data_IF_206510517035
#
_entry.id   IF_206510517035
#
_cell.length_a   1.000
_cell.length_b   1.000
_cell.length_c   1.000
_cell.angle_alpha   90.00
_cell.angle_beta   90.00
_cell.angle_gamma   90.00
#
_symmetry.space_group_name_H-M   'P 1'
#
loop_
_entity.id
_entity.type
_entity.pdbx_description
1 polymer ?
#
# COMPACT_ATOMS: atom_id res chain seq x y z
N UNK A 1 3.12 16.86 -11.92
CA UNK A 1 2.91 15.38 -12.21
C UNK A 1 1.45 15.66 -13.45
N UNK A 2 1.28 15.51 -14.23
CA UNK A 2 -0.07 15.48 -14.74
C UNK A 2 -0.50 14.25 -15.73
N UNK A 3 -2.17 14.13 -15.23
CA UNK A 3 -2.35 12.77 -16.35
C UNK A 3 -2.34 12.95 -18.11
N UNK A 4 -1.88 12.09 -18.39
CA UNK A 4 -2.27 12.46 -20.09
C UNK A 4 -3.26 12.04 -20.51
N UNK A 5 -4.29 10.57 -19.89
CA UNK A 5 -5.42 10.23 -20.08
C UNK A 5 -5.47 8.60 -19.51
N UNK A 6 -6.73 7.97 -19.99
CA UNK A 6 -6.81 6.85 -18.96
C UNK A 6 -7.95 6.13 -20.32
N UNK A 7 -7.38 5.45 -20.29
CA UNK A 7 -7.94 4.21 -21.55
C UNK A 7 -8.93 2.87 -20.99
N UNK A 8 -9.67 2.36 -21.46
CA UNK A 8 -10.70 1.34 -21.03
C UNK A 8 -10.01 0.47 -21.73
N UNK A 9 -9.49 -1.18 -21.14
CA UNK A 9 -8.79 -1.88 -22.06
C UNK A 9 -10.15 -3.26 -21.60
N UNK A 10 -10.60 -3.50 -22.87
CA UNK A 10 -11.72 -4.59 -23.09
C UNK A 10 -11.17 -5.85 -22.71
N UNK A 11 -11.64 -6.69 -22.17
CA UNK A 11 -10.86 -7.96 -21.23
C UNK A 11 -10.82 -9.16 -22.94
N UNK A 12 -10.07 -9.69 -23.04
CA UNK A 12 -9.89 -10.99 -24.23
C UNK A 12 -9.12 -10.31 -25.62
N UNK A 13 -9.03 -8.60 -25.33
CA UNK A 13 -8.39 -8.53 -26.28
C UNK A 13 -7.42 -8.15 -26.45
N UNK A 14 -6.57 -7.97 -27.49
CA UNK A 14 -5.53 -6.69 -27.76
C UNK A 14 -5.37 -5.86 -27.99
N UNK A 15 -4.87 -4.63 -27.09
CA UNK A 15 -5.76 -3.47 -27.79
C UNK A 15 -4.36 -2.35 -27.99
N UNK A 16 -3.77 -1.16 -28.92
CA UNK A 16 -2.96 -0.61 -28.93
C UNK A 16 -3.70 0.81 -28.29
N UNK A 17 -2.73 0.90 -27.37
CA UNK A 17 -3.74 2.98 -26.44
C UNK A 17 -2.53 3.87 -26.95
N UNK A 18 -3.02 4.55 -27.22
CA UNK A 18 -1.97 6.11 -27.94
C UNK A 18 -2.46 6.92 -26.94
N UNK A 19 -1.59 7.69 -26.12
CA UNK A 19 -1.70 8.70 -25.69
C UNK A 19 -0.55 9.94 -26.24
N UNK A 20 -1.20 11.32 -26.09
CA UNK A 20 -0.63 11.84 -27.11
C UNK A 20 -0.70 13.13 -25.93
N UNK A 21 0.27 14.23 -25.75
CA UNK A 21 0.41 15.50 -24.71
C UNK A 21 -0.18 16.46 -25.67
N UNK A 22 -1.12 16.95 -24.90
CA UNK A 22 -1.80 18.81 -25.17
C UNK A 22 -0.91 19.39 -25.63
N UNK A 23 -1.17 20.31 -26.26
CA UNK A 23 0.16 21.48 -27.11
C UNK A 23 0.50 22.07 -25.58
N UNK A 24 -0.70 22.08 -24.60
CA UNK A 24 -0.49 22.96 -23.04
C UNK A 24 0.72 22.22 -22.34
N UNK A 25 0.81 21.16 -22.60
CA UNK A 25 1.69 19.65 -21.82
C UNK A 25 3.03 19.98 -22.87
N UNK A 26 3.32 19.67 -23.47
CA UNK A 26 4.13 19.94 -24.70
C UNK A 26 5.05 21.34 -24.41
N UNK A 27 3.74 22.62 -24.21
CA UNK A 27 4.99 24.17 -24.04
C UNK A 27 5.22 23.90 -22.52
N UNK A 28 4.70 23.45 -21.58
CA UNK A 28 5.56 23.11 -20.29
C UNK A 28 6.70 22.26 -20.32
N UNK A 29 6.49 20.86 -20.88
CA UNK A 29 7.86 20.18 -20.85
C UNK A 29 9.29 21.22 -21.06
N UNK A 30 8.45 21.91 -22.51
CA UNK A 30 9.81 22.44 -23.32
C UNK A 30 10.66 23.76 -22.22
N UNK A 31 9.58 24.74 -21.67
CA UNK A 31 9.66 25.26 -20.32
C UNK A 31 10.94 24.63 -19.52
N UNK A 32 10.83 23.43 -19.00
CA UNK A 32 12.05 22.81 -18.27
C UNK A 32 12.99 22.45 -18.82
N UNK A 33 13.11 22.84 -20.02
CA UNK A 33 14.81 22.56 -20.88
C UNK A 33 14.64 21.09 -20.84
N UNK A 34 16.05 20.33 -21.58
CA UNK A 34 16.04 19.02 -21.66
C UNK A 34 16.47 17.98 -20.54
N UNK A 35 15.18 18.64 -19.45
CA UNK A 35 15.41 17.75 -18.19
C UNK A 35 14.67 16.19 -18.95
N UNK A 36 14.61 15.04 -18.58
CA UNK A 36 13.90 13.59 -18.77
C UNK A 36 13.24 13.92 -17.95
N UNK A 37 12.07 13.19 -19.04
CA UNK A 37 10.94 13.45 -18.40
C UNK A 37 10.48 11.79 -18.28
N UNK A 38 9.58 11.61 -16.83
CA UNK A 38 9.56 10.22 -16.54
C UNK A 38 7.99 10.54 -17.05
N UNK A 39 7.65 8.73 -17.59
CA UNK A 39 6.34 8.58 -17.71
C UNK A 39 5.71 7.05 -16.56
N UNK A 40 4.92 7.14 -16.44
CA UNK A 40 4.19 6.38 -15.44
C UNK A 40 3.30 5.99 -16.38
N UNK A 41 2.93 4.35 -16.18
CA UNK A 41 1.37 3.53 -16.70
C UNK A 41 1.07 2.85 -15.36
N UNK A 42 0.00 3.47 -14.99
CA UNK A 42 -0.72 2.70 -13.87
C UNK A 42 -1.85 2.00 -14.21
N UNK A 43 -1.40 0.63 -13.97
CA UNK A 43 -2.02 -0.42 -14.60
C UNK A 43 -3.11 -0.66 -13.61
N UNK A 44 -4.38 -1.24 -13.74
CA UNK A 44 -5.84 -1.86 -12.69
C UNK A 44 -5.01 -2.54 -11.57
N UNK A 45 -5.60 -2.25 -10.23
CA UNK A 45 -5.73 -3.20 -9.31
C UNK A 45 -6.03 -4.65 -9.30
N UNK A 46 -7.52 -4.31 -9.87
CA UNK A 46 -8.03 -5.82 -9.76
C UNK A 46 -8.46 -6.51 -10.99
N UNK A 47 -7.45 -6.52 -12.09
CA UNK A 47 -7.36 -7.14 -13.24
C UNK A 47 -5.81 -7.69 -13.66
N UNK A 48 -5.92 -9.08 -14.31
CA UNK A 48 -4.66 -9.60 -14.66
C UNK A 48 -4.33 -8.87 -16.12
N UNK A 49 -3.50 -8.52 -16.36
CA UNK A 49 -3.52 -7.68 -17.66
C UNK A 49 -1.88 -8.41 -18.30
N UNK A 50 -1.61 -8.55 -19.79
CA UNK A 50 -0.35 -8.85 -20.07
C UNK A 50 -0.11 -7.65 -20.74
N UNK A 51 0.87 -7.05 -20.44
CA UNK A 51 1.87 -6.02 -21.15
C UNK A 51 2.87 -6.73 -22.33
N UNK A 52 2.44 -5.81 -23.58
CA UNK A 52 3.97 -6.29 -24.60
C UNK A 52 4.70 -5.38 -25.09
N UNK A 53 4.59 -4.60 -25.63
CA UNK A 53 5.50 -3.45 -25.66
C UNK A 53 4.88 -1.69 -25.53
N UNK A 54 6.12 -0.93 -25.25
CA UNK A 54 6.00 -0.14 -25.53
C UNK A 54 6.29 0.92 -26.79
N UNK A 55 5.67 1.73 -27.85
CA UNK A 55 6.35 2.21 -28.80
C UNK A 55 6.47 4.14 -28.72
N UNK A 56 7.22 4.35 -28.78
CA UNK A 56 7.57 6.43 -28.41
C UNK A 56 8.07 6.50 -29.47
N UNK A 57 7.94 7.61 -29.95
CA UNK A 57 8.61 8.61 -31.12
C UNK A 57 10.03 8.73 -30.74
N UNK A 58 10.60 9.14 -29.66
CA UNK A 58 11.70 8.94 -29.08
C UNK A 58 12.77 7.62 -28.35
N UNK A 59 13.31 7.67 -28.10
CA UNK A 59 14.50 6.65 -27.38
C UNK A 59 13.65 6.61 -25.58
N UNK A 60 13.16 5.52 -25.14
CA UNK A 60 12.86 5.60 -23.93
C UNK A 60 13.87 4.39 -23.03
N UNK A 61 14.35 5.41 -22.45
CA UNK A 61 14.77 4.50 -21.42
C UNK A 61 14.09 3.68 -20.13
N UNK A 62 14.41 2.51 -19.53
CA UNK A 62 13.90 2.20 -18.69
C UNK A 62 14.71 2.72 -17.42
N UNK A 63 13.82 3.12 -16.35
CA UNK A 63 13.82 3.45 -15.07
C UNK A 63 13.90 2.39 -14.43
N UNK A 64 15.26 1.78 -13.76
CA UNK A 64 15.83 1.07 -12.87
C UNK A 64 15.49 1.69 -11.56
N UNK A 65 14.24 1.23 -10.80
CA UNK A 65 14.51 1.51 -9.58
C UNK A 65 14.93 0.76 -8.94
N UNK A 66 16.33 0.77 -8.27
CA UNK A 66 17.09 -1.12 -7.99
C UNK A 66 16.39 -1.44 -6.12
N UNK A 67 15.97 -0.41 -5.94
CA UNK A 67 15.60 -0.32 -4.02
C UNK A 67 14.12 0.27 -4.22
N UNK A 68 13.16 -0.46 -3.97
CA UNK A 68 12.04 -0.38 -3.70
C UNK A 68 11.21 -0.33 -1.65
N UNK A 69 10.25 0.42 -1.64
CA UNK A 69 9.37 0.01 -0.60
C UNK A 69 8.50 -1.38 -0.74
N UNK A 70 8.49 -2.61 -0.32
CA UNK A 70 7.73 -3.79 -0.31
C UNK A 70 6.20 -3.24 0.47
N UNK A 71 5.16 -3.05 -0.35
CA UNK A 71 3.68 -2.75 0.34
C UNK A 71 2.92 -4.06 0.69
N UNK A 72 2.87 -4.49 2.00
CA UNK A 72 2.29 -6.25 1.73
C UNK A 72 0.79 -5.96 2.48
N UNK A 73 -0.21 -6.24 2.41
CA UNK A 73 -1.79 -5.91 3.16
C UNK A 73 -2.72 -6.36 2.36
N UNK A 74 -3.93 -5.97 2.81
CA UNK A 74 -5.17 -6.65 2.37
C UNK A 74 -5.62 -6.17 1.67
N UNK A 75 -7.45 -5.44 0.72
CA UNK A 75 -7.72 -5.00 0.24
C UNK A 75 -7.49 -3.40 0.25
N UNK A 76 -7.59 -2.84 0.76
CA UNK A 76 -7.40 -1.47 1.11
C UNK A 76 -6.12 -1.21 0.84
N UNK A 77 -4.93 -2.03 1.02
CA UNK A 77 -3.27 -1.45 0.77
C UNK A 77 -3.47 -1.78 -1.37
N UNK A 78 -4.02 -2.87 -1.45
CA UNK A 78 -4.52 -2.93 -3.14
C UNK A 78 -5.18 -1.96 -3.79
N UNK A 79 -5.89 -1.24 -3.16
CA UNK A 79 -6.21 0.12 -3.34
C UNK A 79 -8.26 -0.19 -3.45
N UNK A 80 -8.75 -1.19 -3.21
CA UNK A 80 -10.22 -1.29 -2.99
C UNK A 80 -11.04 -0.02 -2.23
N UNK A 81 -11.79 0.77 -2.85
CA UNK A 81 -12.50 1.56 -2.61
C UNK A 81 -11.81 3.21 -2.88
N UNK A 82 -10.43 3.12 -4.12
CA UNK A 82 -9.62 4.37 -4.65
C UNK A 82 -10.80 4.46 -6.18
N UNK A 83 -10.75 5.27 -6.63
CA UNK A 83 -11.83 5.69 -7.66
C UNK A 83 -10.94 4.72 -9.41
N UNK A 84 -9.65 4.88 -8.53
CA UNK A 84 -8.61 4.46 -9.79
C UNK A 84 -7.35 4.05 -8.86
N UNK A 85 -5.68 3.39 -9.57
CA UNK A 85 -5.02 2.81 -8.92
C UNK A 85 -4.51 4.18 -8.76
N UNK A 86 -4.31 5.77 -9.18
CA UNK A 86 -3.71 6.91 -8.84
C UNK A 86 -4.37 7.67 -7.61
N UNK A 87 -5.38 6.94 -7.00
CA UNK A 87 -5.94 7.32 -6.11
C UNK A 87 -5.83 6.51 -4.48
N UNK A 88 -5.68 5.59 -4.96
CA UNK A 88 -4.94 4.34 -3.87
C UNK A 88 -3.96 4.85 -3.07
N UNK A 89 -3.59 4.90 -2.04
CA UNK A 89 -3.24 5.33 -0.76
C UNK A 89 -1.45 4.54 -0.94
N UNK A 90 -1.24 3.95 -1.59
CA UNK A 90 -0.16 3.47 -1.95
C UNK A 90 0.69 3.98 -2.80
N UNK A 91 -0.27 4.41 -4.11
CA UNK A 91 0.15 5.60 -5.26
C UNK A 91 0.55 7.13 -4.27
N UNK A 92 -0.57 7.38 -3.74
CA UNK A 92 -0.51 8.96 -2.99
C UNK A 92 0.85 8.59 -2.34
N UNK A 93 0.99 7.86 -1.34
CA UNK A 93 2.28 7.49 -0.51
C UNK A 93 3.82 7.71 -1.30
N UNK A 94 3.72 6.95 -2.39
CA UNK A 94 4.67 7.05 -3.49
C UNK A 94 4.95 8.97 -3.76
N UNK A 95 3.60 9.58 -4.48
CA UNK A 95 3.84 10.63 -4.44
C UNK A 95 4.55 11.53 -3.61
N UNK A 96 3.90 11.87 -2.13
CA UNK A 96 3.97 12.27 -0.96
C UNK A 96 5.69 12.07 -0.47
N UNK A 97 6.42 10.74 -0.84
CA UNK A 97 7.59 10.22 -0.47
C UNK A 97 8.63 10.59 -1.35
N UNK A 98 8.14 10.70 -2.50
CA UNK A 98 9.27 10.42 -3.74
C UNK A 98 9.90 9.37 -3.83
N UNK A 99 9.22 8.16 -3.73
CA UNK A 99 9.86 6.56 -2.94
C UNK A 99 9.07 5.99 -4.17
N UNK A 100 10.04 4.97 -4.56
CA UNK A 100 9.29 3.69 -5.43
C UNK A 100 8.72 2.43 -4.27
N UNK A 101 7.59 2.36 -4.04
CA UNK A 101 6.67 1.09 -3.87
C UNK A 101 6.09 0.10 -5.08
N UNK A 102 7.06 -1.17 -4.65
CA UNK A 102 6.81 -2.07 -5.09
C UNK A 102 4.98 -3.13 -4.46
N UNK A 103 3.80 -2.37 -4.68
CA UNK A 103 2.84 -3.25 -3.51
C UNK A 103 2.53 -4.62 -4.48
N UNK A 104 2.49 -5.30 -3.52
CA UNK A 104 2.05 -6.64 -3.19
C UNK A 104 0.95 -7.28 -2.82
N UNK A 105 0.11 -5.97 -1.59
CA UNK A 105 -1.14 -6.68 -1.83
C UNK A 105 -2.03 -7.00 -2.45
N UNK A 106 -2.66 -7.95 -1.73
CA UNK A 106 -4.10 -8.85 -2.65
C UNK A 106 -5.36 -9.13 -1.70
N UNK A 107 -6.24 -8.78 -1.97
CA UNK A 107 -8.11 -8.66 -1.13
C UNK A 107 -8.09 -9.65 -0.98
N UNK A 108 -8.37 -10.05 0.67
CA UNK A 108 -8.64 -10.92 1.20
C UNK A 108 -7.76 -11.86 1.26
N UNK A 109 -6.25 -11.90 1.02
CA UNK A 109 -4.83 -12.46 1.28
C UNK A 109 -3.88 -12.24 1.99
N UNK A 110 -3.93 -10.92 2.77
CA UNK A 110 -3.34 -10.64 4.21
C UNK A 110 -3.27 -11.63 4.93
N UNK A 111 -2.74 -13.07 4.97
CA UNK A 111 -3.17 -13.87 6.21
C UNK A 111 -1.59 -14.51 6.52
N UNK A 112 -0.54 -13.89 6.29
CA UNK A 112 0.95 -14.25 6.54
C UNK A 112 1.36 -15.68 6.47
N UNK A 113 1.04 -16.32 5.38
CA UNK A 113 1.26 -17.17 5.21
C UNK A 113 2.91 -17.66 4.84
N UNK A 114 3.42 -18.47 5.45
CA UNK A 114 5.33 -18.68 5.04
C UNK A 114 5.46 -18.79 3.89
N UNK A 115 4.92 -19.01 3.00
CA UNK A 115 5.48 -18.72 1.81
C UNK A 115 5.70 -17.69 1.27
N UNK A 116 4.33 -16.61 1.32
CA UNK A 116 4.20 -15.02 0.99
C UNK A 116 5.47 -14.27 1.80
N UNK A 117 5.14 -15.06 2.67
CA UNK A 117 6.50 -14.47 3.67
C UNK A 117 8.28 -14.40 3.33
N UNK A 118 8.31 -15.60 2.81
CA UNK A 118 9.38 -16.26 2.52
C UNK A 118 9.58 -15.34 1.46
N UNK A 119 8.71 -15.27 -0.07
CA UNK A 119 8.68 -14.77 -0.93
C UNK A 119 9.02 -13.48 -0.79
N UNK A 120 8.41 -12.23 0.13
CA UNK A 120 8.50 -11.18 0.03
C UNK A 120 10.25 -10.47 0.92
N UNK A 121 10.81 -11.80 1.92
CA UNK A 121 12.01 -11.80 2.64
C UNK A 121 13.08 -11.47 1.54
N UNK A 122 12.60 -12.75 -0.05
CA UNK A 122 13.48 -12.42 -1.02
C UNK A 122 13.96 -11.34 -2.14
N UNK A 123 12.74 -10.34 -1.89
CA UNK A 123 12.73 -9.51 -2.78
C UNK A 123 13.76 -8.51 -2.51
N UNK A 124 14.28 -7.60 -3.45
CA UNK A 124 14.98 -6.28 -3.41
C UNK A 124 14.59 -5.21 -2.74
N UNK A 125 14.37 -4.74 -1.05
CA UNK A 125 13.84 -4.03 -0.47
C UNK A 125 14.68 -3.05 0.21
N UNK A 126 13.89 -1.72 0.14
CA UNK A 126 14.60 -0.60 0.81
C UNK A 126 13.86 -0.79 2.31
N UNK A 127 12.75 -1.30 2.62
CA UNK A 127 12.20 -1.21 3.64
C UNK A 127 10.76 -2.06 3.07
N UNK A 128 9.61 -2.36 4.10
CA UNK A 128 8.55 -2.63 4.54
C UNK A 128 7.18 -2.09 4.79
N UNK A 129 6.19 -1.85 4.05
CA UNK A 129 5.01 -1.23 4.77
C UNK A 129 4.23 -2.57 4.36
N UNK A 130 3.91 -2.12 6.00
CA UNK A 130 2.99 -3.86 6.37
C UNK A 130 1.48 -3.57 6.84
N UNK A 131 0.33 -3.64 6.16
CA UNK A 131 -1.32 -3.51 6.46
C UNK A 131 -1.70 -4.74 6.68
N UNK A 132 -1.58 -4.75 8.47
CA UNK A 132 -1.40 -6.41 8.66
C UNK A 132 -3.25 -6.47 10.03
N UNK A 133 -3.49 -7.59 10.10
CA UNK A 133 -4.72 -8.12 10.87
C UNK A 133 -6.39 -7.69 10.17
N UNK A 134 -6.79 -7.10 9.53
CA UNK A 134 -7.89 -7.04 8.85
C UNK A 134 -7.96 -8.01 7.99
N UNK A 135 -7.63 -8.67 7.34
CA UNK A 135 -8.10 -10.47 6.71
C UNK A 135 -8.11 -11.47 7.66
N UNK A 136 -7.20 -10.99 8.72
CA UNK A 136 -6.59 -12.53 9.14
C UNK A 136 -7.58 -12.88 10.25
N UNK A 137 -8.44 -11.64 10.78
CA UNK A 137 -9.64 -11.64 12.03
C UNK A 137 -10.44 -12.20 11.59
N UNK A 138 -10.91 -12.40 10.11
CA UNK A 138 -12.30 -13.23 9.47
C UNK A 138 -11.42 -14.82 9.85
N UNK A 139 -10.40 -15.22 9.43
CA UNK A 139 -10.07 -16.89 9.31
C UNK A 139 -9.24 -17.46 10.25
N UNK A 140 -8.88 -16.42 11.26
CA UNK A 140 -7.82 -17.17 12.40
C UNK A 140 -8.24 -16.63 13.66
N UNK A 141 -7.73 -16.98 15.16
CA UNK A 141 -7.53 -16.94 15.97
C UNK A 141 -6.38 -15.80 16.35
N UNK A 142 -6.47 -14.65 17.36
CA UNK A 142 -4.52 -14.26 17.47
C UNK A 142 -3.85 -14.86 17.87
N UNK A 143 -3.93 -16.10 18.60
CA UNK A 143 -2.58 -16.96 18.74
C UNK A 143 -1.75 -17.13 17.71
N UNK A 144 -2.68 -18.07 16.44
CA UNK A 144 -1.96 -18.84 15.06
C UNK A 144 -1.69 -16.84 14.13
N UNK A 145 -2.43 -15.70 14.43
CA UNK A 145 -1.71 -14.66 13.89
C UNK A 145 -0.51 -14.10 14.53
N UNK A 146 -0.21 -14.10 15.56
CA UNK A 146 1.00 -14.21 16.64
C UNK A 146 1.91 -14.51 16.16
N UNK A 147 1.75 -16.01 15.79
CA UNK A 147 2.83 -17.31 15.63
C UNK A 147 3.24 -16.68 14.00
N UNK A 148 1.98 -16.18 13.27
CA UNK A 148 2.65 -15.85 11.67
C UNK A 148 3.73 -14.96 11.32
N UNK A 149 2.59 -13.46 12.89
CA UNK A 149 3.82 -12.43 12.77
C UNK A 149 5.02 -12.50 13.50
N UNK A 150 4.78 -13.54 14.06
CA UNK A 150 6.71 -14.08 15.03
C UNK A 150 7.46 -14.23 13.79
N UNK A 151 7.00 -15.22 13.09
CA UNK A 151 7.87 -15.72 11.84
C UNK A 151 8.30 -14.69 11.01
N UNK A 152 7.26 -13.78 10.29
CA UNK A 152 7.59 -12.94 9.60
C UNK A 152 8.44 -11.78 10.12
N UNK A 153 8.45 -11.27 11.31
CA UNK A 153 8.87 -10.61 11.48
C UNK A 153 10.65 -10.82 12.56
N UNK A 154 10.25 -11.91 12.59
CA UNK A 154 11.82 -12.60 12.94
C UNK A 154 12.79 -12.87 11.43
N UNK A 155 11.98 -13.45 10.22
CA UNK A 155 12.87 -13.54 9.23
C UNK A 155 13.33 -12.23 8.47
N UNK A 156 12.53 -11.46 8.31
CA UNK A 156 12.73 -9.90 7.95
C UNK A 156 13.38 -9.15 8.72
N UNK A 157 13.71 -9.22 10.17
CA UNK A 157 14.68 -8.71 10.83
C UNK A 157 16.49 -9.54 10.95
N UNK A 158 16.30 -10.72 10.51
CA UNK A 158 17.28 -11.18 10.17
C UNK A 158 17.75 -11.71 9.05
N UNK A 159 16.96 -11.45 7.75
CA UNK A 159 17.59 -11.42 6.55
C UNK A 159 17.74 -10.21 6.10
N UNK A 160 16.79 -8.93 6.71
CA UNK A 160 16.87 -7.80 6.28
C UNK A 160 17.23 -6.67 7.33
N UNK A 161 18.33 -6.89 8.51
CA UNK A 161 18.31 -6.08 9.33
C UNK A 161 18.49 -4.03 9.41
N UNK A 162 18.71 -3.95 8.20
CA UNK A 162 18.82 -2.61 8.26
C UNK A 162 17.78 -2.16 7.52
N UNK A 163 16.99 -3.05 6.95
CA UNK A 163 15.74 -2.46 6.48
C UNK A 163 14.85 -1.87 7.51
N UNK A 164 14.04 -0.65 7.19
CA UNK A 164 13.24 -0.18 8.27
C UNK A 164 11.41 -1.03 7.78
N UNK A 165 10.81 -1.27 8.73
CA UNK A 165 9.64 -2.16 8.59
C UNK A 165 8.35 -1.36 9.44
N UNK A 166 7.73 -0.43 8.40
CA UNK A 166 6.58 0.15 8.73
C UNK A 166 4.96 -0.68 9.27
N UNK A 167 5.01 -0.89 10.11
CA UNK A 167 3.50 -1.02 10.17
C UNK A 167 2.06 -0.68 10.79
N UNK A 168 1.62 -0.92 9.41
CA UNK A 168 -0.16 0.06 10.17
C UNK A 168 -1.01 -1.33 10.83
N UNK A 169 -1.46 -1.00 11.67
CA UNK A 169 -2.20 -1.99 12.71
C UNK A 169 -3.32 -2.23 11.70
N UNK A 170 -4.58 -2.65 12.32
CA UNK A 170 -6.23 -2.77 11.78
C UNK A 170 -6.68 -0.87 11.60
N UNK A 171 -6.69 -0.78 10.37
CA UNK A 171 -7.69 0.35 10.08
C UNK A 171 -9.46 0.44 10.43
N UNK A 172 -9.54 2.01 10.89
CA UNK A 172 -10.97 1.70 11.55
C UNK A 172 -12.21 1.58 10.52
N UNK A 173 -12.97 1.10 10.77
CA UNK A 173 -14.31 0.93 9.93
C UNK A 173 -15.52 1.55 10.53
N UNK A 174 -16.87 1.50 9.84
CA UNK A 174 -17.85 2.04 10.33
C UNK A 174 -18.16 1.39 11.85
N UNK A 175 -18.22 0.21 12.24
CA UNK A 175 -18.27 -0.42 13.28
C UNK A 175 -17.30 0.57 14.51
N UNK A 176 -15.91 0.50 13.92
CA UNK A 176 -15.14 1.44 15.13
C UNK A 176 -15.79 3.11 14.93
N UNK A 177 -15.85 3.92 14.19
CA UNK A 177 -16.28 4.87 14.70
C UNK A 177 -17.41 5.48 14.99
N UNK A 178 -18.95 4.16 15.11
CA UNK A 178 -19.64 4.38 15.82
C UNK A 178 -19.95 3.77 17.18
N UNK A 179 -18.98 3.11 17.93
CA UNK A 179 -18.31 2.63 19.21
C UNK A 179 -19.58 2.65 20.20
N UNK A 180 -20.14 4.33 20.38
CA UNK A 180 -20.69 4.93 21.01
C UNK A 180 -22.45 3.94 22.27
N UNK A 181 -22.56 3.40 20.84
CA UNK A 181 -24.23 2.82 20.83
C UNK A 181 -24.81 1.46 20.73
N UNK A 182 -23.21 0.44 20.49
CA UNK A 182 -24.17 -1.05 19.56
C UNK A 182 -23.18 -1.76 20.39
N UNK A 183 -24.02 -3.03 20.38
CA UNK A 183 -23.37 -4.82 20.31
C UNK A 183 -22.25 -4.32 19.71
N UNK A 184 -20.95 -4.32 20.90
CA UNK A 184 -19.62 -4.69 20.06
C UNK A 184 -19.21 -6.03 19.23
N UNK A 185 -19.17 -5.88 18.33
CA UNK A 185 -19.35 -6.67 16.68
C UNK A 185 -17.79 -7.72 17.36
N UNK A 186 -18.41 -9.05 16.82
CA UNK A 186 -17.00 -9.78 16.84
C UNK A 186 -15.90 -9.56 16.32
N UNK A 187 -15.93 -8.82 15.30
CA UNK A 187 -14.55 -8.12 14.51
C UNK A 187 -13.80 -7.12 15.56
N UNK A 188 -14.53 -6.19 16.43
CA UNK A 188 -14.35 -5.02 16.82
C UNK A 188 -13.32 -5.79 18.49
N UNK A 189 -14.46 -7.27 18.73
CA UNK A 189 -13.78 -8.26 20.20
C UNK A 189 -12.34 -8.38 19.49
N UNK A 190 -12.26 -8.87 18.52
CA UNK A 190 -11.06 -9.76 17.86
C UNK A 190 -9.75 -8.09 17.18
N UNK A 191 -10.00 -7.30 16.94
CA UNK A 191 -9.32 -5.82 16.61
C UNK A 191 -8.62 -5.79 17.76
N UNK A 192 -8.98 -5.98 18.87
CA UNK A 192 -8.00 -5.27 20.37
C UNK A 192 -7.27 -6.49 20.72
N UNK A 193 -7.38 -7.83 20.06
CA UNK A 193 -6.58 -8.91 21.07
C UNK A 193 -5.91 -9.02 19.11
N UNK A 194 -5.76 -8.59 18.31
CA UNK A 194 -4.90 -8.46 16.58
C UNK A 194 -3.54 -7.62 17.23
N UNK A 195 -4.14 -6.22 17.59
CA UNK A 195 -4.15 -4.91 18.20
C UNK A 195 -2.82 -5.36 19.25
N UNK A 196 -3.04 -6.11 20.36
CA UNK A 196 -2.24 -6.38 21.26
C UNK A 196 -1.13 -7.17 20.82
N UNK A 197 -1.34 -8.44 20.22
CA UNK A 197 -0.42 -9.11 19.51
C UNK A 197 0.30 -8.47 18.42
N UNK A 198 -0.13 -7.55 17.94
CA UNK A 198 0.97 -6.47 16.89
C UNK A 198 1.76 -5.86 17.55
N UNK A 199 1.31 -5.03 19.17
CA UNK A 199 2.43 -4.28 19.85
C UNK A 199 3.56 -5.22 20.72
N UNK A 200 2.62 -6.21 20.88
CA UNK A 200 3.63 -7.03 21.92
C UNK A 200 4.93 -7.77 20.98
N UNK A 201 4.87 -7.76 19.50
CA UNK A 201 5.82 -8.09 18.52
C UNK A 201 6.23 -7.11 18.36
N UNK A 202 6.08 -6.03 17.71
CA UNK A 202 6.68 -5.00 17.77
C UNK A 202 7.89 -4.59 18.53
N UNK A 203 7.49 -4.39 19.87
CA UNK A 203 8.04 -4.79 21.03
C UNK A 203 9.76 -5.61 21.46
N UNK A 204 9.21 -6.43 21.23
CA UNK A 204 10.14 -8.16 21.14
C UNK A 204 11.23 -7.51 19.83
N UNK A 205 10.67 -7.22 18.83
CA UNK A 205 11.51 -7.25 17.63
C UNK A 205 12.25 -5.81 17.25
N UNK A 206 12.25 -4.93 17.98
CA UNK A 206 12.13 -3.34 18.22
C UNK A 206 13.19 -2.98 18.68
N UNK A 207 14.09 -3.76 19.61
CA UNK A 207 15.53 -4.24 19.66
C UNK A 207 16.30 -4.90 19.32
N UNK A 208 15.64 -5.24 17.83
CA UNK A 208 16.78 -5.96 16.95
C UNK A 208 16.68 -5.20 15.47
N UNK A 209 15.81 -4.45 15.30
CA UNK A 209 15.24 -3.96 13.99
C UNK A 209 14.64 -3.01 14.47
N UNK A 210 14.49 -1.97 12.73
CA UNK A 210 13.99 -0.65 12.86
C UNK A 210 12.21 -0.86 12.95
N UNK A 211 11.64 -1.35 13.21
CA UNK A 211 10.71 -1.13 13.11
C UNK A 211 9.32 0.03 13.94
N UNK A 212 8.52 0.69 13.34
CA UNK A 212 7.91 1.89 13.15
C UNK A 212 5.99 1.41 13.00
N UNK A 213 5.48 1.28 14.32
CA UNK A 213 4.29 1.13 14.02
C UNK A 213 3.32 2.53 14.24
N UNK A 214 2.48 2.38 13.34
CA UNK A 214 1.30 3.43 13.46
C UNK A 214 0.44 2.66 13.81
N UNK A 215 -0.54 3.74 14.62
CA UNK A 215 -1.80 2.87 14.89
C UNK A 215 -3.03 3.60 13.39
N UNK A 216 -3.94 2.19 12.49
CA UNK A 216 -4.70 2.53 11.89
C UNK A 216 -6.05 2.88 11.99
N UNK A 217 -6.14 3.31 12.92
CA UNK A 217 -7.33 3.99 14.05
C UNK A 217 -6.68 5.85 14.16
N UNK A 218 -5.78 6.14 13.75
CA UNK A 218 -5.50 7.08 13.62
C UNK A 218 -5.57 7.73 12.02
N UNK A 219 -5.53 7.54 11.20
CA UNK A 219 -5.13 7.46 9.76
C UNK A 219 -6.52 8.11 9.02
N UNK A 220 -7.64 7.12 8.89
CA UNK A 220 -8.86 7.73 8.37
C UNK A 220 -9.85 7.40 9.39
N UNK A 221 -10.17 8.35 9.96
CA UNK A 221 -11.13 8.26 11.60
C UNK A 221 -12.23 8.95 11.03
N UNK A 222 -12.86 9.23 10.14
CA UNK A 222 -14.54 10.50 9.35
C UNK A 222 -15.28 9.35 8.79
N UNK A 223 -16.64 9.46 8.97
CA UNK A 223 -17.15 8.33 7.82
C UNK A 223 -17.02 9.04 6.58
N UNK A 224 -16.75 9.97 5.84
CA UNK A 224 -16.41 10.34 4.55
C UNK A 224 -14.70 9.55 3.92
N UNK A 225 -14.12 9.41 5.25
CA UNK A 225 -13.23 8.23 4.91
C UNK A 225 -13.50 7.04 4.61
N UNK A 226 -14.80 6.46 4.48
CA UNK A 226 -14.76 5.21 4.11
C UNK A 226 -15.77 5.22 2.20
N UNK A 227 -15.99 4.49 1.92
CA UNK A 227 -16.19 4.01 0.69
C UNK A 227 -17.65 3.45 0.87
N UNK A 228 -18.64 3.29 -0.22
CA UNK A 228 -20.52 3.20 0.02
C UNK A 228 -20.36 1.86 0.47
N UNK A 229 -19.46 0.71 1.08
CA UNK A 229 -19.64 -0.73 1.49
C UNK A 229 -19.31 -0.33 2.59
N UNK A 230 -18.81 1.15 3.69
CA UNK A 230 -18.64 1.14 5.10
C UNK A 230 -17.17 0.22 5.44
N UNK A 231 -16.28 -0.41 4.65
CA UNK A 231 -15.55 -1.22 5.20
C UNK A 231 -14.09 -0.22 4.55
N UNK A 232 -14.23 -0.35 2.71
CA UNK A 232 -13.06 0.32 2.49
C UNK A 232 -12.75 1.68 2.36
N UNK A 233 -11.61 2.28 2.56
CA UNK A 233 -11.48 3.58 2.13
C UNK A 233 -11.75 4.20 0.93
N UNK A 234 -12.85 5.54 1.67
CA UNK A 234 -12.81 6.21 0.14
C UNK A 234 -11.69 7.11 -0.55
N UNK A 235 -11.71 7.38 -1.48
CA UNK A 235 -10.87 8.54 -1.95
C UNK A 235 -9.74 9.34 -1.01
N UNK A 236 -10.89 10.13 0.07
CA UNK A 236 -10.69 11.17 0.74
C UNK A 236 -9.88 10.26 2.28
N UNK A 237 -10.20 8.65 1.94
CA UNK A 237 -9.63 7.58 3.15
C UNK A 237 -8.59 7.23 3.01
N UNK A 238 -7.88 7.20 1.40
CA UNK A 238 -6.75 6.64 0.65
C UNK A 238 -5.74 7.97 1.05
N UNK A 239 -6.17 9.26 0.07
CA UNK A 239 -5.03 10.73 0.80
C UNK A 239 -4.95 10.65 2.34
N UNK A 240 -5.64 10.20 3.19
CA UNK A 240 -5.74 10.57 4.82
C UNK A 240 -5.03 9.09 5.20
N UNK A 241 -4.73 8.10 4.69
CA UNK A 241 -3.86 6.90 5.31
C UNK A 241 -2.31 7.02 4.50
N UNK A 242 -2.38 7.88 3.53
CA UNK A 242 -0.88 7.76 2.68
C UNK A 242 -0.26 9.36 3.27
N UNK A 243 -1.09 10.16 4.17
CA UNK A 243 -0.51 11.11 4.44
C UNK A 243 -0.06 10.92 5.87
N UNK A 244 -0.90 10.26 6.52
CA UNK A 244 -0.79 9.72 8.07
C UNK A 244 0.94 8.85 7.98
N UNK A 245 0.99 7.94 7.15
CA UNK A 245 1.90 7.06 6.84
C UNK A 245 3.43 7.97 6.89
N UNK A 246 2.92 8.96 5.63
CA UNK A 246 3.99 9.72 5.20
C UNK A 246 4.59 10.44 6.08
N UNK A 247 3.67 10.97 7.14
CA UNK A 247 4.40 12.24 8.43
C UNK A 247 5.07 10.88 9.06
N UNK A 248 4.87 9.54 9.49
CA UNK A 248 5.75 9.00 10.59
C UNK A 248 6.76 8.29 9.56
N UNK A 249 7.08 8.28 8.45
CA UNK A 249 8.00 7.76 7.47
C UNK A 249 9.05 9.26 7.52
N UNK A 250 8.76 10.65 7.25
CA UNK A 250 9.45 11.77 7.99
C UNK A 250 10.08 12.13 8.38
N UNK A 251 9.49 11.47 9.56
CA UNK A 251 9.65 11.64 10.96
C UNK A 251 10.87 11.44 11.32
N UNK A 252 10.79 10.04 10.64
CA UNK A 252 12.02 8.91 11.37
C UNK A 252 13.30 9.01 9.94
N UNK A 253 13.27 9.73 9.38
CA UNK A 253 14.10 9.59 7.93
C UNK A 253 14.08 8.57 6.87
N UNK A 254 13.02 7.92 6.84
CA UNK A 254 12.80 6.54 6.21
C UNK A 254 12.52 6.33 4.50
N UNK A 255 12.63 7.75 3.88
CA UNK A 255 12.36 8.52 2.45
C UNK A 255 13.78 9.00 1.90
#
# INVERSE_FOLDING_TARGET
NFSVGIANIRKGKIERIRFELHKRQMEYLHSLGDKPVLWRFIMPSYTRISFYEIVAQNKLNKLCDNESYILYGSSISQGVGALNGASSYAFCLQENLHISILNKALSGACLLEPDVVNYLACLNAKGYILELGCNARGVMDDIEFAKRLDYMLDLLTTLKPNCPIVIVNILEMLENIYKKNSIVSEFAQKDVLFIKQIKRLVKKYNEIGHIYLISGSKLATTLDCLSQDLLHPSNKGHEMIALGISKVMKKYNLC
#
